data_IF_388475967438
#
_entry.id   IF_388475967438
#
_cell.length_a   1.000
_cell.length_b   1.000
_cell.length_c   1.000
_cell.angle_alpha   90.00
_cell.angle_beta   90.00
_cell.angle_gamma   90.00
#
_symmetry.space_group_name_H-M   'P 1'
#
loop_
_entity.id
_entity.type
_entity.pdbx_description
1 polymer ?
#
# COMPACT_ATOMS: atom_id res chain seq x y z
N UNK A 1 -6.89 -26.46 33.93
CA UNK A 1 -8.29 -25.49 33.08
C UNK A 1 -7.46 -24.41 33.11
N UNK A 2 -7.03 -23.83 31.80
CA UNK A 2 -6.35 -22.59 31.29
C UNK A 2 -7.20 -21.98 30.74
N UNK A 3 -7.89 -20.73 31.66
CA UNK A 3 -8.75 -19.39 31.02
C UNK A 3 -7.53 -18.31 30.23
N UNK A 4 -6.64 -18.81 29.28
CA UNK A 4 -5.81 -17.04 29.29
C UNK A 4 -5.91 -17.62 27.74
N UNK A 5 -7.06 -16.87 27.09
CA UNK A 5 -7.31 -16.95 25.87
C UNK A 5 -8.25 -16.01 25.54
N UNK A 6 -8.24 -14.55 24.49
CA UNK A 6 -9.24 -14.14 23.83
C UNK A 6 -9.85 -12.50 24.79
N UNK A 7 -7.91 -12.12 25.24
CA UNK A 7 -7.92 -10.62 25.17
C UNK A 7 -7.19 -10.06 24.50
N UNK A 8 -6.48 -10.10 23.60
CA UNK A 8 -5.68 -9.57 22.79
C UNK A 8 -5.75 -9.13 21.27
N UNK A 9 -6.67 -9.02 21.01
CA UNK A 9 -7.51 -8.74 19.57
C UNK A 9 -8.15 -7.38 19.49
N UNK A 10 -7.91 -6.30 20.80
CA UNK A 10 -8.67 -4.85 20.47
C UNK A 10 -7.52 -3.82 20.63
N UNK A 11 -6.38 -4.56 20.28
CA UNK A 11 -5.28 -3.46 19.82
C UNK A 11 -5.09 -2.63 18.40
N UNK A 12 -5.85 -3.03 17.29
CA UNK A 12 -5.83 -2.57 16.43
C UNK A 12 -7.33 -1.55 16.06
N UNK A 13 -6.58 -0.26 17.21
CA UNK A 13 -7.57 0.92 16.82
C UNK A 13 -7.33 1.34 15.87
N UNK A 14 -8.16 1.41 14.75
CA UNK A 14 -8.41 2.45 13.57
C UNK A 14 -8.37 3.64 13.72
N UNK A 15 -7.28 4.44 13.43
CA UNK A 15 -7.38 5.68 13.58
C UNK A 15 -8.81 6.22 13.27
N UNK A 16 -10.03 7.13 13.76
CA UNK A 16 -10.87 7.68 13.80
C UNK A 16 -10.71 8.94 12.60
N UNK A 17 -10.30 8.39 11.27
CA UNK A 17 -10.46 9.44 10.00
C UNK A 17 -11.70 9.69 9.95
N UNK A 18 -11.88 11.35 10.45
CA UNK A 18 -13.68 11.54 9.49
C UNK A 18 -14.69 10.76 9.62
N UNK A 19 -15.59 10.99 10.31
CA UNK A 19 -17.04 10.73 9.48
C UNK A 19 -17.36 11.76 8.74
N UNK A 20 -16.90 11.75 7.84
CA UNK A 20 -16.58 11.93 6.34
C UNK A 20 -17.93 11.12 5.45
N UNK A 21 -19.57 11.47 5.16
CA UNK A 21 -19.91 10.88 4.30
C UNK A 21 -18.56 10.33 3.60
N UNK A 22 -18.61 8.96 2.73
CA UNK A 22 -18.02 8.43 2.17
C UNK A 22 -18.77 8.76 0.05
N UNK A 23 -18.45 10.07 0.17
CA UNK A 23 -19.36 10.63 -1.46
C UNK A 23 -18.01 10.03 -2.28
N UNK A 24 -19.34 9.10 -2.92
CA UNK A 24 -18.36 8.56 -4.02
C UNK A 24 -17.69 8.85 -5.24
N UNK A 25 -17.27 8.81 -6.22
CA UNK A 25 -16.30 9.97 -6.93
C UNK A 25 -17.54 11.20 -7.54
N UNK A 26 -18.75 11.51 -7.98
CA UNK A 26 -19.60 12.09 -7.81
C UNK A 26 -20.09 12.76 -6.59
N UNK A 27 -19.58 12.49 -5.22
CA UNK A 27 -20.57 13.25 -4.24
C UNK A 27 -21.71 12.51 -3.52
N UNK A 28 -22.32 12.03 -4.35
CA UNK A 28 -23.35 10.71 -3.58
C UNK A 28 -22.87 9.41 -3.57
N UNK A 29 -23.64 9.09 -2.13
CA UNK A 29 -23.37 7.71 -1.28
C UNK A 29 -23.95 7.18 -2.00
N UNK A 30 -22.78 6.24 -2.17
CA UNK A 30 -22.97 4.64 -2.56
C UNK A 30 -23.89 3.56 -1.89
N UNK A 31 -25.51 3.68 -1.52
CA UNK A 31 -26.02 2.90 -0.71
C UNK A 31 -26.60 1.28 -1.39
N UNK A 32 -25.71 0.92 -2.58
CA UNK A 32 -26.01 -0.27 -3.05
C UNK A 32 -24.66 -0.90 -3.16
N UNK A 33 -23.71 -0.15 -2.50
CA UNK A 33 -22.21 -1.16 -2.46
C UNK A 33 -21.96 -1.24 -0.57
N UNK A 34 -22.36 0.06 -0.37
CA UNK A 34 -22.27 0.02 1.31
C UNK A 34 -23.56 0.18 2.01
N UNK A 35 -24.59 -0.16 1.54
CA UNK A 35 -25.92 -0.39 2.24
C UNK A 35 -26.19 1.14 2.83
N UNK A 36 -27.46 1.16 3.76
CA UNK A 36 -27.85 2.53 3.96
C UNK A 36 -26.96 2.82 4.54
N UNK A 37 -26.93 4.75 5.25
CA UNK A 37 -26.01 4.97 6.06
C UNK A 37 -26.39 4.68 7.52
N UNK A 38 -25.14 3.66 7.94
CA UNK A 38 -25.53 3.33 9.57
C UNK A 38 -24.35 3.04 10.36
N UNK A 39 -23.97 3.92 11.85
CA UNK A 39 -22.93 4.08 12.53
C UNK A 39 -22.16 2.90 12.27
N UNK A 40 -23.03 1.26 12.53
CA UNK A 40 -22.20 -0.20 12.23
C UNK A 40 -21.76 -0.60 11.08
N UNK A 41 -22.42 0.14 9.85
CA UNK A 41 -21.42 0.25 8.64
C UNK A 41 -20.11 0.81 8.28
N UNK A 42 -19.96 1.45 9.22
CA UNK A 42 -18.90 2.50 9.08
C UNK A 42 -18.00 1.86 10.13
N UNK A 43 -18.08 1.15 11.33
CA UNK A 43 -17.42 1.10 12.03
C UNK A 43 -16.67 -0.81 11.94
N UNK A 44 -17.46 -1.79 11.17
CA UNK A 44 -17.31 -3.61 10.84
C UNK A 44 -17.09 -3.27 9.51
N UNK A 45 -16.15 -4.05 9.09
CA UNK A 45 -15.79 -4.73 7.93
C UNK A 45 -17.06 -4.84 7.03
N UNK A 46 -17.85 -5.31 6.09
CA UNK A 46 -18.91 -5.46 5.50
C UNK A 46 -17.83 -7.16 5.21
N UNK A 47 -17.23 -7.43 4.69
CA UNK A 47 -16.85 -9.28 4.90
C UNK A 47 -15.47 -9.35 5.69
N UNK A 48 -15.61 -10.40 6.01
CA UNK A 48 -15.15 -11.09 7.38
C UNK A 48 -12.94 -11.35 6.61
N UNK A 49 -13.04 -11.55 5.54
CA UNK A 49 -11.95 -11.44 4.87
C UNK A 49 -11.22 -10.18 4.27
N UNK A 50 -12.20 -8.79 3.88
CA UNK A 50 -11.68 -7.57 4.30
C UNK A 50 -10.71 -7.02 4.62
N UNK A 51 -10.38 -7.20 6.12
CA UNK A 51 -9.40 -6.56 6.41
C UNK A 51 -7.94 -7.26 6.19
N UNK A 52 -8.31 -8.62 5.86
CA UNK A 52 -7.42 -9.55 5.61
C UNK A 52 -6.98 -9.42 4.19
N UNK A 53 -7.26 -8.85 3.06
CA UNK A 53 -7.28 -8.85 2.14
C UNK A 53 -6.08 -7.36 1.79
N UNK A 54 -6.72 -6.49 2.53
CA UNK A 54 -6.10 -5.14 2.51
C UNK A 54 -4.53 -4.96 3.13
N UNK A 55 -4.59 -5.75 3.69
CA UNK A 55 -3.19 -6.32 4.92
C UNK A 55 -2.62 -7.03 4.21
N UNK A 56 -3.08 -8.17 3.25
CA UNK A 56 -2.25 -9.37 2.95
C UNK A 56 -0.69 -8.65 2.56
N UNK A 57 -0.20 -7.79 1.55
CA UNK A 57 1.10 -7.74 1.64
C UNK A 57 1.68 -7.27 2.61
N UNK A 58 1.19 -6.60 3.09
CA UNK A 58 1.58 -6.08 4.68
C UNK A 58 2.44 -7.53 5.93
N UNK A 59 0.59 -8.46 5.87
CA UNK A 59 0.77 -9.33 6.18
C UNK A 59 2.37 -10.75 6.03
N UNK A 60 2.11 -10.78 4.71
CA UNK A 60 2.81 -11.08 4.17
C UNK A 60 4.77 -10.56 4.25
N UNK A 61 4.79 -9.55 4.39
CA UNK A 61 6.09 -8.91 4.63
C UNK A 61 7.11 -9.30 6.19
N UNK A 62 5.65 -9.23 7.02
CA UNK A 62 6.00 -9.34 8.37
C UNK A 62 6.92 -10.48 8.71
N UNK A 63 5.60 -11.57 7.90
CA UNK A 63 5.79 -13.09 7.89
C UNK A 63 7.23 -13.45 7.53
N UNK A 64 7.38 -12.73 6.41
CA UNK A 64 8.80 -12.77 5.47
C UNK A 64 10.07 -12.55 6.50
N UNK A 65 10.22 -11.06 6.95
CA UNK A 65 11.22 -10.94 7.58
C UNK A 65 11.13 -11.33 8.95
N UNK A 66 10.10 -11.78 9.89
CA UNK A 66 10.36 -12.23 11.18
C UNK A 66 10.99 -14.10 10.56
N UNK A 67 10.71 -14.61 9.49
CA UNK A 67 11.35 -15.86 9.20
C UNK A 67 12.64 -15.89 8.79
N UNK A 68 12.99 -14.73 8.19
CA UNK A 68 14.76 -14.17 8.40
C UNK A 68 15.02 -13.83 9.07
N UNK A 69 14.52 -13.25 9.91
CA UNK A 69 14.88 -13.03 11.35
C UNK A 69 15.55 -14.34 12.10
N UNK A 70 14.42 -15.39 11.78
CA UNK A 70 14.77 -16.93 12.66
C UNK A 70 15.50 -17.55 12.34
N UNK A 71 16.05 -17.48 11.17
CA UNK A 71 16.93 -18.11 9.91
C UNK A 71 18.13 -17.70 10.16
N UNK A 72 18.71 -16.14 9.93
CA UNK A 72 19.65 -15.85 9.52
C UNK A 72 19.88 -14.57 10.72
N UNK A 73 18.99 -14.28 11.43
CA UNK A 73 19.91 -13.20 12.71
C UNK A 73 18.76 -12.47 12.15
N UNK A 74 19.07 -11.06 13.00
CA UNK A 74 18.35 -9.68 12.78
C UNK A 74 19.74 -8.62 11.93
N UNK A 75 20.64 -9.22 11.84
CA UNK A 75 21.34 -8.51 10.34
C UNK A 75 20.98 -8.73 9.01
N UNK A 76 19.92 -10.09 8.77
CA UNK A 76 19.75 -10.00 7.73
C UNK A 76 18.21 -8.87 7.53
N UNK A 77 17.24 -8.99 7.68
CA UNK A 77 16.23 -8.37 7.56
C UNK A 77 16.68 -6.95 7.92
N UNK A 78 16.95 -5.99 8.72
CA UNK A 78 17.99 -4.88 8.56
C UNK A 78 18.65 -4.71 7.37
N UNK A 79 19.77 -5.32 6.97
CA UNK A 79 20.02 -5.11 5.54
C UNK A 79 19.01 -5.10 4.46
N UNK A 80 18.22 -5.85 4.32
CA UNK A 80 16.97 -6.14 3.26
C UNK A 80 16.44 -4.89 3.33
N UNK A 81 16.30 -4.30 4.63
CA UNK A 81 14.89 -2.88 4.41
C UNK A 81 15.68 -1.92 4.33
N UNK A 82 17.25 -1.87 4.57
CA UNK A 82 17.85 -0.84 3.86
C UNK A 82 17.92 -0.42 2.65
N UNK A 83 18.12 -1.95 2.40
CA UNK A 83 18.59 -2.06 0.57
C UNK A 83 17.24 -1.76 -0.64
N UNK A 84 16.08 -2.29 0.59
CA UNK A 84 14.53 -1.28 0.13
C UNK A 84 14.36 0.25 0.18
N UNK A 85 14.88 0.69 1.29
CA UNK A 85 14.84 1.80 0.98
C UNK A 85 15.93 2.82 0.18
N UNK A 86 16.61 2.22 -0.20
CA UNK A 86 17.95 2.52 -1.18
C UNK A 86 17.49 2.20 -2.51
N UNK A 87 16.54 1.40 -2.75
CA UNK A 87 16.14 0.91 -4.25
C UNK A 87 14.90 1.77 -4.35
N UNK A 88 14.36 2.27 -3.32
CA UNK A 88 12.56 3.33 -3.26
C UNK A 88 13.50 4.54 -3.85
N UNK A 89 14.60 4.95 -3.52
CA UNK A 89 15.26 6.18 -3.84
C UNK A 89 15.48 6.14 -5.67
N UNK A 90 14.60 6.32 -6.44
CA UNK A 90 14.70 6.64 -7.73
C UNK A 90 15.69 8.02 -7.98
N UNK A 91 16.38 8.24 -8.53
CA UNK A 91 17.45 9.47 -8.80
C UNK A 91 17.12 9.88 -10.82
N UNK A 92 16.11 9.30 -11.33
CA UNK A 92 15.78 9.52 -12.72
C UNK A 92 15.57 10.97 -12.75
N UNK A 93 15.63 11.69 -13.71
CA UNK A 93 15.32 13.50 -14.29
C UNK A 93 13.90 13.02 -14.30
N UNK A 94 12.59 14.30 -13.90
CA UNK A 94 11.36 14.53 -13.73
C UNK A 94 10.40 14.07 -15.16
N UNK A 95 11.48 13.88 -16.08
CA UNK A 95 10.84 13.75 -17.31
C UNK A 95 11.31 12.25 -18.12
N UNK A 96 11.73 11.49 -17.24
CA UNK A 96 12.24 10.54 -17.79
C UNK A 96 11.32 9.44 -16.84
N UNK A 97 10.50 8.44 -17.09
CA UNK A 97 9.85 7.94 -16.44
C UNK A 97 10.38 6.60 -15.49
N UNK A 98 9.77 6.17 -14.39
CA UNK A 98 10.64 6.05 -13.70
C UNK A 98 9.86 4.47 -13.06
N UNK A 99 10.66 3.28 -13.25
CA UNK A 99 9.79 1.93 -12.60
C UNK A 99 10.43 1.85 -11.33
N UNK A 100 9.70 0.81 -10.78
CA UNK A 100 10.16 0.20 -9.48
C UNK A 100 10.81 -1.20 -9.53
N UNK A 101 11.60 -1.11 -10.97
CA UNK A 101 12.35 -2.77 -11.36
C UNK A 101 13.54 -3.18 -10.09
N UNK A 102 14.20 -2.73 -9.53
CA UNK A 102 15.12 -2.66 -8.64
C UNK A 102 14.27 -3.01 -7.28
N UNK A 103 13.10 -3.12 -6.33
CA UNK A 103 12.32 -2.67 -5.64
C UNK A 103 11.57 -4.14 -5.86
N UNK A 104 11.36 -4.43 -6.88
CA UNK A 104 10.44 -5.24 -7.50
C UNK A 104 10.88 -6.48 -6.74
N UNK A 105 12.48 -6.80 -7.81
CA UNK A 105 13.33 -7.89 -7.79
C UNK A 105 13.77 -8.16 -6.42
N UNK A 106 13.70 -7.34 -5.37
CA UNK A 106 14.44 -7.10 -4.04
C UNK A 106 13.35 -7.88 -3.25
N UNK A 107 11.87 -7.76 -4.01
CA UNK A 107 10.79 -8.47 -3.16
C UNK A 107 10.74 -9.50 -4.27
N UNK A 108 11.05 -9.85 -5.21
CA UNK A 108 10.52 -11.12 -6.03
C UNK A 108 9.23 -11.30 -6.51
N UNK A 109 8.76 -10.07 -6.56
CA UNK A 109 7.51 -9.71 -7.97
C UNK A 109 7.81 -9.41 -9.13
N UNK A 110 8.64 -9.57 -9.46
CA UNK A 110 9.19 -9.27 -10.96
C UNK A 110 8.53 -10.64 -11.67
N UNK A 111 8.66 -11.41 -11.20
CA UNK A 111 8.05 -12.66 -11.73
C UNK A 111 6.54 -13.27 -12.06
N UNK A 112 6.27 -12.15 -11.34
CA UNK A 112 4.40 -12.33 -10.54
C UNK A 112 3.32 -11.39 -11.59
N UNK A 113 2.55 -11.45 -12.64
CA UNK A 113 1.84 -10.22 -13.04
C UNK A 113 0.35 -10.47 -12.10
N UNK A 114 0.80 -8.56 -11.91
CA UNK A 114 -0.94 -8.38 -10.93
C UNK A 114 -1.48 -7.59 -11.45
N UNK A 115 -3.08 -7.24 -10.94
CA UNK A 115 -4.14 -6.34 -11.36
C UNK A 115 -3.69 -4.68 -12.13
N UNK A 116 -2.73 -4.46 -11.58
CA UNK A 116 -1.87 -3.27 -11.29
C UNK A 116 -1.18 -3.31 -12.66
N UNK A 117 -0.97 -4.39 -13.02
CA UNK A 117 -0.10 -4.08 -14.43
C UNK A 117 -0.84 -4.27 -15.59
N UNK A 118 -1.84 -4.58 -15.75
CA UNK A 118 -2.46 -4.63 -16.91
C UNK A 118 -3.66 -3.11 -16.84
N UNK A 119 -3.85 -2.79 -15.32
CA UNK A 119 -4.99 -1.50 -15.62
C UNK A 119 -3.38 -0.11 -15.65
N UNK A 120 -3.24 0.55 -16.62
CA UNK A 120 -2.31 1.14 -16.91
C UNK A 120 -2.20 2.55 -16.05
N UNK A 121 -1.32 2.96 -15.30
CA UNK A 121 -1.86 3.90 -14.15
C UNK A 121 -1.37 5.11 -15.30
N UNK A 122 -2.37 6.04 -14.54
CA UNK A 122 -2.48 7.33 -15.62
C UNK A 122 -0.78 8.22 -15.09
N UNK A 123 -0.60 7.97 -14.00
CA UNK A 123 1.29 8.27 -13.57
C UNK A 123 1.77 7.68 -14.27
N UNK A 124 2.05 6.82 -15.31
CA UNK A 124 2.70 6.07 -15.86
C UNK A 124 2.23 6.26 -17.42
N UNK A 125 1.88 7.57 -17.83
CA UNK A 125 1.69 7.71 -19.18
C UNK A 125 2.68 7.40 -20.15
N UNK A 126 3.09 6.81 -20.85
CA UNK A 126 3.87 7.04 -21.61
C UNK A 126 4.09 8.29 -22.65
N UNK A 127 3.11 9.13 -22.60
CA UNK A 127 3.34 10.86 -23.25
C UNK A 127 4.16 11.17 -22.36
N UNK A 128 5.46 11.53 -23.07
CA UNK A 128 6.80 12.73 -22.78
C UNK A 128 6.21 14.06 -22.49
N UNK A 129 6.06 14.36 -21.36
CA UNK A 129 5.72 15.71 -21.28
C UNK A 129 6.91 16.75 -21.44
N UNK A 130 6.37 18.29 -21.62
CA UNK A 130 7.92 18.86 -22.03
C UNK A 130 8.96 19.37 -20.93
N UNK A 131 10.32 18.64 -21.04
CA UNK A 131 11.26 18.83 -19.74
C UNK A 131 11.63 19.67 -19.24
N UNK A 132 11.14 21.12 -19.51
CA UNK A 132 11.35 22.52 -18.88
C UNK A 132 10.39 22.39 -18.13
N UNK A 133 8.88 22.21 -18.52
CA UNK A 133 7.70 22.37 -17.70
C UNK A 133 7.68 21.13 -16.29
N UNK A 134 8.14 19.85 -16.60
CA UNK A 134 8.05 18.99 -15.66
C UNK A 134 9.14 19.12 -14.72
N UNK A 135 9.83 20.03 -15.51
CA UNK A 135 11.46 20.71 -14.18
C UNK A 135 10.68 21.29 -13.23
N UNK A 136 10.48 22.41 -13.96
CA UNK A 136 9.25 23.78 -13.18
C UNK A 136 8.94 23.36 -11.96
N UNK A 137 7.72 22.31 -12.70
CA UNK A 137 6.75 21.79 -11.46
C UNK A 137 7.56 20.88 -10.52
N UNK A 138 8.42 20.32 -10.69
CA UNK A 138 9.36 19.66 -9.92
C UNK A 138 9.84 20.26 -8.62
N UNK A 139 10.08 21.72 -9.31
CA UNK A 139 11.14 22.59 -8.52
C UNK A 139 10.41 23.26 -7.38
N UNK A 140 8.71 23.22 -8.23
CA UNK A 140 7.72 23.78 -7.34
C UNK A 140 8.24 25.46 -7.23
N UNK A 141 8.18 25.99 -8.97
CA UNK A 141 8.30 27.33 -9.65
C UNK A 141 7.21 27.63 -10.42
N UNK A 142 6.45 26.40 -10.19
CA UNK A 142 5.11 26.76 -11.40
C UNK A 142 4.02 26.08 -10.68
#
# INVERSE_FOLDING_TARGET
>A
MNTRGLRSQLKDSVPVTGLCPQASAYGVPDTLRKGFSSVKNDLVPSHPLELSEKNFQLNQDKMNFSTLRNIQGLHAPLKLQMEYRAAKQIQRLPFLQSSNIALDTLRGSDDSIGFEDILNDPAQSEVMGEPHIMVEHKLGLL
#
